data_IF_840467968469
#
_entry.id   IF_840467968469
#
_cell.length_a   1.000
_cell.length_b   1.000
_cell.length_c   1.000
_cell.angle_alpha   90.00
_cell.angle_beta   90.00
_cell.angle_gamma   90.00
#
_symmetry.space_group_name_H-M   'P 1'
#
loop_
_entity.id
_entity.type
_entity.pdbx_description
1 polymer ?
#
# COMPACT_ATOMS: atom_id res chain seq x y z
N UNK A 1 9.22 3.24 -21.90
CA UNK A 1 9.13 4.49 -20.94
C UNK A 1 9.78 5.79 -22.09
N UNK A 2 9.45 5.63 -23.63
CA UNK A 2 9.84 6.78 -24.57
C UNK A 2 8.69 7.39 -24.20
N UNK A 3 7.31 7.06 -24.44
CA UNK A 3 6.10 7.75 -24.33
C UNK A 3 5.46 8.40 -23.22
N UNK A 4 5.94 7.78 -22.00
CA UNK A 4 5.66 8.72 -20.79
C UNK A 4 6.79 10.09 -20.67
N UNK A 5 7.77 9.97 -21.17
CA UNK A 5 8.94 11.08 -21.33
C UNK A 5 7.94 11.79 -22.25
N UNK A 6 7.65 11.89 -23.18
CA UNK A 6 6.93 12.20 -24.54
C UNK A 6 5.97 13.29 -24.46
N UNK A 7 4.94 12.41 -23.10
CA UNK A 7 3.73 12.65 -22.66
C UNK A 7 3.98 13.47 -21.35
N UNK A 8 5.05 13.15 -20.86
CA UNK A 8 5.57 14.59 -19.48
C UNK A 8 5.52 15.71 -20.67
N UNK A 9 6.43 16.01 -21.46
CA UNK A 9 6.62 16.77 -22.32
C UNK A 9 5.75 17.55 -22.31
N UNK A 10 4.92 17.16 -23.38
CA UNK A 10 3.61 17.53 -23.84
C UNK A 10 2.80 18.12 -22.89
N UNK A 11 2.51 17.84 -21.74
CA UNK A 11 1.94 18.47 -20.58
C UNK A 11 2.79 19.34 -20.15
N UNK A 12 3.91 19.57 -20.01
CA UNK A 12 4.90 20.93 -19.73
C UNK A 12 4.87 22.18 -21.19
N UNK A 13 3.92 22.18 -22.08
CA UNK A 13 4.00 22.87 -22.88
C UNK A 13 3.32 24.63 -22.62
N UNK A 14 3.62 25.58 -22.66
CA UNK A 14 2.59 26.44 -21.80
C UNK A 14 1.60 26.89 -22.96
N UNK A 15 1.07 25.61 -23.33
CA UNK A 15 -0.35 26.11 -24.32
C UNK A 15 -0.99 24.96 -23.72
N UNK A 16 -0.70 24.33 -22.76
CA UNK A 16 -1.39 22.68 -22.04
C UNK A 16 -1.87 23.25 -21.77
N UNK A 17 -3.45 22.28 -21.43
CA UNK A 17 -4.70 22.36 -20.33
C UNK A 17 -4.06 21.99 -19.07
N UNK A 18 -3.03 22.00 -18.67
CA UNK A 18 -2.57 21.67 -16.94
C UNK A 18 -3.29 23.62 -16.49
N UNK A 19 -1.99 24.08 -17.37
CA UNK A 19 -2.13 25.93 -16.73
C UNK A 19 -3.45 26.21 -17.09
N UNK A 20 -4.09 26.07 -18.23
CA UNK A 20 -4.96 26.55 -18.53
C UNK A 20 -6.25 26.34 -17.52
N UNK A 21 -6.28 25.16 -16.92
CA UNK A 21 -7.41 24.80 -15.96
C UNK A 21 -7.18 24.54 -14.84
N UNK A 22 -5.41 25.35 -14.32
CA UNK A 22 -5.16 24.97 -12.72
C UNK A 22 -4.75 23.74 -12.66
N UNK A 23 -4.44 22.84 -13.26
CA UNK A 23 -3.99 21.01 -12.92
C UNK A 23 -2.99 21.00 -12.05
N UNK A 24 -3.26 20.57 -10.31
CA UNK A 24 -1.21 20.12 -10.39
C UNK A 24 -1.16 19.32 -10.38
N UNK A 25 -0.25 18.68 -10.62
CA UNK A 25 0.62 17.10 -11.08
C UNK A 25 0.81 16.82 -9.75
N UNK A 26 0.82 15.65 -9.43
CA UNK A 26 1.30 14.30 -8.57
C UNK A 26 1.76 13.17 -9.15
N UNK A 27 3.12 12.59 -8.80
CA UNK A 27 2.71 11.21 -9.56
C UNK A 27 3.35 10.32 -8.14
N UNK A 28 2.74 9.19 -7.75
CA UNK A 28 3.03 8.14 -6.86
C UNK A 28 3.55 6.71 -7.27
N UNK A 29 3.62 6.13 -6.62
CA UNK A 29 4.90 4.82 -6.50
C UNK A 29 6.16 5.07 -6.82
N UNK A 30 6.92 4.02 -7.35
CA UNK A 30 8.35 3.54 -7.31
C UNK A 30 9.36 4.28 -8.35
N UNK A 31 9.46 5.84 -7.82
CA UNK A 31 9.98 6.20 -8.60
C UNK A 31 11.48 6.03 -8.87
N UNK A 32 12.33 5.48 -8.36
CA UNK A 32 13.48 4.62 -8.46
C UNK A 32 13.65 3.34 -9.28
N UNK A 33 12.31 2.91 -9.65
CA UNK A 33 12.58 2.08 -11.23
C UNK A 33 12.03 2.94 -12.15
N UNK A 34 12.08 4.42 -11.91
CA UNK A 34 12.15 5.08 -13.85
C UNK A 34 13.50 5.32 -13.81
N UNK A 35 13.57 5.53 -15.62
CA UNK A 35 15.15 6.03 -15.96
C UNK A 35 15.16 7.52 -15.56
N UNK A 36 16.38 7.60 -15.68
CA UNK A 36 16.67 8.85 -15.33
C UNK A 36 16.45 9.96 -16.02
N UNK A 37 15.98 10.10 -17.21
CA UNK A 37 14.80 10.87 -17.88
C UNK A 37 13.56 10.98 -17.77
N UNK A 38 12.67 9.85 -17.01
CA UNK A 38 11.45 10.51 -16.95
C UNK A 38 11.20 10.67 -15.97
N UNK A 39 12.14 10.25 -14.70
CA UNK A 39 12.15 10.45 -13.48
C UNK A 39 12.55 12.19 -12.87
N UNK A 40 13.33 13.11 -14.01
CA UNK A 40 13.54 14.18 -14.28
C UNK A 40 12.50 14.95 -14.68
N UNK A 41 11.63 14.20 -15.76
CA UNK A 41 10.49 14.85 -15.99
C UNK A 41 9.13 15.16 -15.18
N UNK A 42 9.19 14.21 -14.35
CA UNK A 42 8.06 13.76 -13.34
C UNK A 42 7.95 14.60 -12.45
N UNK A 43 9.42 15.22 -11.93
CA UNK A 43 10.37 15.89 -10.88
C UNK A 43 9.96 17.54 -11.01
N UNK A 44 10.42 17.65 -12.67
CA UNK A 44 9.81 18.98 -13.02
C UNK A 44 8.20 19.04 -13.44
N UNK A 45 7.45 18.21 -13.65
CA UNK A 45 6.01 18.40 -13.86
C UNK A 45 5.54 18.84 -12.57
N UNK A 46 5.58 17.87 -11.59
CA UNK A 46 5.69 18.43 -10.31
C UNK A 46 5.77 19.42 -9.78
N UNK A 47 7.35 20.47 -9.74
CA UNK A 47 7.59 21.56 -9.24
C UNK A 47 6.48 22.54 -10.26
N UNK A 48 6.49 22.73 -11.61
CA UNK A 48 6.13 23.17 -12.38
C UNK A 48 4.68 23.71 -11.80
N UNK A 49 3.90 22.96 -12.25
CA UNK A 49 2.36 22.80 -11.64
C UNK A 49 2.15 23.18 -10.24
N UNK A 50 3.09 23.04 -9.08
CA UNK A 50 3.01 23.16 -7.89
C UNK A 50 2.06 24.43 -7.59
N UNK A 51 1.99 25.18 -7.67
CA UNK A 51 1.33 26.39 -7.66
C UNK A 51 -0.49 26.44 -8.09
N UNK A 52 -0.70 25.49 -9.09
CA UNK A 52 -1.92 25.27 -9.27
C UNK A 52 -2.66 24.41 -8.00
N UNK A 53 -3.98 25.18 -7.80
CA UNK A 53 -4.86 24.85 -6.88
C UNK A 53 -6.37 23.80 -7.25
N UNK A 54 -6.37 24.39 -8.63
CA UNK A 54 -8.15 24.05 -8.82
C UNK A 54 -8.35 22.53 -8.61
N UNK A 55 -7.71 21.75 -9.42
CA UNK A 55 -7.65 20.47 -9.87
C UNK A 55 -6.34 20.21 -9.18
N UNK A 56 -6.54 18.31 -8.79
CA UNK A 56 -5.22 17.35 -8.62
C UNK A 56 -5.66 16.10 -9.62
N UNK A 57 -4.43 16.40 -10.45
CA UNK A 57 -3.94 14.97 -11.31
C UNK A 57 -3.31 13.86 -10.68
N UNK A 58 -3.52 13.03 -9.98
CA UNK A 58 -2.59 12.10 -9.32
C UNK A 58 -2.51 10.91 -10.16
N UNK A 59 -0.65 10.86 -10.75
CA UNK A 59 -0.59 9.23 -11.45
C UNK A 59 0.30 8.56 -10.74
N UNK A 60 -0.52 7.33 -10.80
CA UNK A 60 0.13 6.03 -10.50
C UNK A 60 1.12 5.76 -11.11
N UNK A 61 2.77 5.47 -11.06
CA UNK A 61 3.60 5.09 -12.06
C UNK A 61 4.63 4.08 -11.36
N UNK A 62 4.94 2.87 -11.47
CA UNK A 62 5.62 1.82 -11.04
C UNK A 62 4.40 1.59 -9.56
N UNK A 63 3.55 1.04 -9.68
CA UNK A 63 2.61 1.35 -8.56
C UNK A 63 2.44 0.43 -8.26
N UNK A 64 1.80 -0.44 -6.80
CA UNK A 64 1.37 -1.08 -6.49
C UNK A 64 0.70 -1.00 -5.29
N UNK A 65 -0.41 -1.27 -4.57
CA UNK A 65 -0.84 -1.56 -3.02
C UNK A 65 -0.28 -1.87 -2.46
N UNK A 66 0.06 -3.07 -2.34
CA UNK A 66 1.04 -4.00 -1.66
C UNK A 66 2.54 -3.04 -1.14
N UNK A 67 2.83 -2.13 -2.31
CA UNK A 67 4.14 -1.87 -1.96
C UNK A 67 3.89 -0.64 -1.58
N UNK A 68 2.97 0.29 -1.78
CA UNK A 68 2.73 1.14 -0.99
C UNK A 68 2.52 1.26 0.40
N UNK A 69 1.84 0.15 0.54
CA UNK A 69 1.37 -0.57 2.05
C UNK A 69 2.58 -0.43 2.59
N UNK A 70 3.54 -1.46 2.26
CA UNK A 70 5.08 -2.01 3.00
C UNK A 70 5.70 -0.43 3.13
N UNK A 71 6.17 0.35 2.08
CA UNK A 71 6.70 1.87 2.30
C UNK A 71 5.97 2.18 2.92
N UNK A 72 4.75 2.44 3.22
CA UNK A 72 4.22 3.66 4.17
C UNK A 72 4.64 2.87 5.69
N UNK A 73 4.89 1.61 6.18
CA UNK A 73 4.58 0.59 7.25
C UNK A 73 6.67 1.67 7.61
N UNK A 74 6.86 1.00 6.15
CA UNK A 74 8.91 1.21 6.62
C UNK A 74 9.10 2.25 7.31
N UNK A 75 8.50 3.41 6.21
CA UNK A 75 8.91 4.94 6.30
C UNK A 75 8.40 5.56 7.74
N UNK A 76 7.06 4.76 8.17
CA UNK A 76 6.54 5.21 9.56
C UNK A 76 7.13 4.58 10.62
N UNK A 77 8.52 3.04 10.59
CA UNK A 77 9.05 2.72 11.41
C UNK A 77 9.60 3.54 11.38
N UNK A 78 10.88 4.36 10.70
CA UNK A 78 12.11 4.90 10.39
C UNK A 78 11.49 6.59 10.80
N UNK A 79 10.50 7.16 10.88
CA UNK A 79 10.29 8.15 11.89
C UNK A 79 10.47 8.26 13.19
N UNK A 80 9.34 7.30 13.72
CA UNK A 80 9.61 6.66 15.17
C UNK A 80 10.99 6.48 15.59
N UNK A 81 11.35 5.73 14.81
CA UNK A 81 13.14 5.06 15.44
C UNK A 81 14.08 6.35 15.67
N UNK A 82 13.87 7.64 14.71
CA UNK A 82 14.61 8.85 14.44
C UNK A 82 14.16 9.63 15.43
N UNK A 83 12.63 10.02 16.19
CA UNK A 83 11.81 10.45 17.50
C UNK A 83 12.64 9.75 18.52
N UNK A 84 12.84 8.67 19.08
CA UNK A 84 13.23 7.99 19.86
C UNK A 84 14.92 8.48 20.03
N UNK A 85 15.44 8.25 18.71
CA UNK A 85 16.64 8.89 19.08
C UNK A 85 17.01 10.33 19.24
N UNK A 86 15.89 11.16 18.72
CA UNK A 86 16.18 12.58 19.29
C UNK A 86 16.18 13.04 20.47
N UNK A 87 15.02 12.83 21.45
CA UNK A 87 14.78 12.06 22.52
C UNK A 87 15.87 11.97 23.70
N UNK A 88 16.92 10.84 23.03
CA UNK A 88 17.89 10.03 23.70
C UNK A 88 18.71 11.48 23.73
N UNK A 89 19.09 12.22 22.48
CA UNK A 89 19.99 12.68 22.45
C UNK A 89 19.95 14.43 23.48
N UNK A 90 18.75 14.85 23.47
CA UNK A 90 18.22 15.94 24.18
C UNK A 90 18.56 15.80 25.82
N UNK A 91 18.04 14.00 26.27
CA UNK A 91 18.29 13.75 27.56
C UNK A 91 19.83 13.84 28.02
N UNK A 92 20.82 13.51 27.25
CA UNK A 92 21.76 13.27 27.31
C UNK A 92 22.72 15.05 27.61
N UNK A 93 21.93 15.94 26.81
CA UNK A 93 22.53 16.98 27.21
C UNK A 93 22.19 18.32 28.65
N UNK A 94 21.20 17.29 28.72
CA UNK A 94 20.29 17.74 30.56
C UNK A 94 20.91 16.87 31.57
N UNK A 95 21.19 16.15 31.39
CA UNK A 95 21.55 14.85 32.37
C UNK A 95 23.51 14.75 32.83
N UNK A 96 23.65 15.25 33.83
CA UNK A 96 25.40 15.09 34.20
C UNK A 96 25.61 13.29 34.02
N UNK A 97 26.33 13.25 32.96
CA UNK A 97 26.97 11.69 33.00
C UNK A 97 27.07 11.09 33.92
N UNK A 98 26.19 9.54 34.43
CA UNK A 98 26.86 8.11 34.63
C UNK A 98 26.63 7.22 34.00
N UNK A 99 27.69 7.20 33.45
CA UNK A 99 28.26 5.36 32.38
C UNK A 99 26.96 4.25 32.59
N UNK A 100 26.33 4.06 31.43
CA UNK A 100 25.91 3.22 30.44
C UNK A 100 26.50 3.25 29.05
N UNK A 101 27.73 2.41 29.18
CA UNK A 101 27.99 2.12 27.57
C UNK A 101 27.90 0.56 28.02
N UNK A 102 28.31 0.02 26.71
CA UNK A 102 28.00 -1.37 26.27
C UNK A 102 26.35 -1.39 25.92
N UNK A 103 25.72 -2.08 24.68
CA UNK A 103 24.61 -2.81 24.92
C UNK A 103 23.77 -2.18 23.03
N UNK A 104 24.31 -1.86 22.20
CA UNK A 104 23.26 -0.90 21.38
C UNK A 104 24.26 -0.88 19.65
N UNK A 105 25.53 -1.36 19.92
CA UNK A 105 26.51 -1.08 18.51
C UNK A 105 26.12 -2.25 17.58
N UNK A 106 25.35 -3.07 17.69
CA UNK A 106 24.50 -4.19 16.71
C UNK A 106 23.84 -4.11 15.39
N UNK A 107 23.17 -3.02 15.23
CA UNK A 107 21.98 -2.91 14.06
C UNK A 107 22.77 -1.99 13.16
N UNK A 108 23.55 -2.14 12.86
CA UNK A 108 23.89 -1.22 11.09
C UNK A 108 22.90 -1.77 10.48
N UNK A 109 21.82 -1.24 10.25
CA UNK A 109 20.63 -1.58 9.40
C UNK A 109 21.25 -1.08 8.11
N UNK A 110 22.09 -0.83 7.36
CA UNK A 110 22.37 -0.65 6.13
C UNK A 110 22.42 -1.62 5.45
N UNK A 111 22.34 -3.08 5.96
CA UNK A 111 22.78 -3.91 5.50
C UNK A 111 21.77 -4.95 5.34
N UNK A 112 20.46 -5.21 5.14
CA UNK A 112 19.36 -5.46 4.94
C UNK A 112 18.33 -4.81 3.71
N UNK A 113 19.13 -4.15 2.82
CA UNK A 113 18.37 -3.50 1.32
C UNK A 113 18.64 -4.08 0.31
N UNK A 114 19.45 -5.73 0.96
CA UNK A 114 19.61 -6.37 -0.80
C UNK A 114 18.94 -7.89 -0.04
N UNK A 115 18.77 -8.51 1.06
CA UNK A 115 18.91 -9.76 1.18
C UNK A 115 17.53 -10.33 1.85
N UNK A 116 16.34 -9.47 2.17
CA UNK A 116 15.13 -9.79 2.31
C UNK A 116 14.23 -10.18 1.30
N UNK A 117 14.81 -10.31 -0.20
CA UNK A 117 14.22 -10.86 -1.10
C UNK A 117 13.89 -12.10 -1.50
N UNK A 118 14.18 -13.22 -0.91
CA UNK A 118 13.69 -14.34 -0.82
C UNK A 118 12.72 -15.12 0.05
N UNK A 119 12.56 -13.74 1.06
CA UNK A 119 11.26 -14.82 2.01
C UNK A 119 9.86 -13.97 1.64
N UNK A 120 10.03 -13.26 1.45
CA UNK A 120 8.75 -11.96 0.59
C UNK A 120 7.85 -12.96 -0.86
N UNK A 121 9.33 -13.57 -1.77
CA UNK A 121 8.92 -14.63 -2.76
C UNK A 121 7.85 -15.57 -2.16
N UNK A 122 7.75 -16.20 -1.26
CA UNK A 122 7.29 -17.18 -0.83
C UNK A 122 5.62 -16.68 -0.45
N UNK A 123 5.55 -15.21 0.41
CA UNK A 123 4.43 -15.34 0.90
C UNK A 123 3.12 -14.24 -0.40
N UNK A 124 4.30 -14.02 -1.75
CA UNK A 124 3.34 -13.66 -3.09
C UNK A 124 3.20 -14.96 -3.41
N UNK A 125 3.70 -16.29 -3.74
CA UNK A 125 3.20 -17.11 -4.24
C UNK A 125 2.55 -18.22 -3.52
N UNK A 126 2.24 -17.97 -2.33
CA UNK A 126 1.22 -18.81 -1.64
C UNK A 126 -0.63 -18.05 -1.81
N UNK A 127 -0.21 -15.96 -2.24
CA UNK A 127 -1.07 -15.45 -2.85
C UNK A 127 -1.64 -16.49 -4.53
N UNK A 128 -0.67 -16.42 -5.09
CA UNK A 128 -0.73 -16.58 -6.27
C UNK A 128 -1.50 -17.83 -7.16
N UNK A 129 -1.50 -19.14 -5.77
CA UNK A 129 -2.13 -20.33 -6.05
C UNK A 129 -3.28 -20.94 -5.47
N UNK A 130 -4.52 -20.09 -6.38
CA UNK A 130 -5.45 -20.65 -6.19
C UNK A 130 -6.75 -19.46 -6.43
N UNK A 131 -7.04 -20.09 -8.04
CA UNK A 131 -8.17 -19.99 -8.88
C UNK A 131 -7.72 -20.51 -9.83
N UNK A 132 -7.82 -21.69 -10.40
CA UNK A 132 -7.95 -22.54 -11.64
C UNK A 132 -9.12 -22.89 -11.58
N UNK A 133 -10.46 -23.08 -11.95
CA UNK A 133 -11.60 -23.44 -12.01
C UNK A 133 -11.85 -24.52 -13.20
N UNK A 134 -11.89 -25.57 -12.95
CA UNK A 134 -12.83 -26.86 -13.46
C UNK A 134 -12.70 -26.75 -15.38
N UNK A 135 -12.17 -27.56 -16.12
CA UNK A 135 -12.92 -28.05 -17.04
C UNK A 135 -12.24 -29.82 -17.26
N UNK A 136 -13.39 -30.62 -17.14
CA UNK A 136 -14.05 -31.91 -17.17
C UNK A 136 -12.86 -32.88 -17.83
N UNK A 137 -13.13 -34.52 -17.28
CA UNK A 137 -12.93 -35.73 -18.02
C UNK A 137 -11.56 -35.94 -18.05
N UNK A 138 -11.23 -37.49 -18.05
CA UNK A 138 -12.09 -38.51 -17.38
C UNK A 138 -11.48 -39.34 -16.67
N UNK A 139 -11.92 -40.55 -15.73
CA UNK A 139 -11.23 -41.85 -15.94
C UNK A 139 -10.23 -42.15 -15.11
N UNK A 140 -10.12 -43.06 -13.62
CA UNK A 140 -9.52 -44.06 -13.74
C UNK A 140 -8.38 -44.87 -12.40
N UNK A 141 -9.39 -45.69 -11.10
CA UNK A 141 -8.52 -46.46 -10.22
C UNK A 141 -7.73 -45.96 -9.35
N UNK A 142 -8.44 -45.94 -7.90
CA UNK A 142 -8.66 -47.24 -7.32
C UNK A 142 -7.18 -47.96 -7.00
N UNK A 143 -6.51 -47.82 -5.86
CA UNK A 143 -7.26 -48.67 -4.40
C UNK A 143 -5.80 -48.84 -3.63
N UNK A 144 -6.38 -48.85 -2.43
CA UNK A 144 -5.97 -49.54 -1.10
C UNK A 144 -4.41 -49.68 -0.71
N UNK A 145 -4.29 -49.46 0.63
CA UNK A 145 -4.10 -50.51 1.92
C UNK A 145 -4.25 -49.60 2.78
N UNK A 146 -4.89 -50.15 4.20
CA UNK A 146 -5.05 -49.45 5.53
C UNK A 146 -3.98 -50.27 6.29
N UNK A 147 -3.28 -49.89 6.55
CA UNK A 147 -3.37 -50.62 8.26
C UNK A 147 -2.64 -49.78 9.76
N UNK A 148 -3.75 -49.61 10.42
CA UNK A 148 -3.31 -49.17 11.85
C UNK A 148 -2.18 -50.38 12.85
N UNK A 149 -1.25 -49.85 13.52
CA UNK A 149 -1.91 -49.34 14.80
C UNK A 149 -0.57 -48.86 15.52
N UNK A 150 -0.74 -47.83 16.83
CA UNK A 150 -1.62 -47.63 17.19
C UNK A 150 -0.85 -46.61 18.87
N UNK A 151 -1.34 -45.72 19.15
CA UNK A 151 -1.95 -45.95 20.29
C UNK A 151 -2.71 -43.92 20.73
N UNK A 152 -3.63 -44.22 21.26
CA UNK A 152 -4.63 -43.05 21.85
C UNK A 152 -3.67 -41.98 22.50
N UNK A 153 -3.48 -40.92 22.30
CA UNK A 153 -5.37 -40.51 22.59
C UNK A 153 -5.69 -38.41 22.49
N UNK A 154 -6.81 -38.30 22.26
CA UNK A 154 -7.44 -37.15 22.35
C UNK A 154 -6.82 -36.06 22.14
N UNK A 155 -6.51 -35.06 21.17
CA UNK A 155 -6.21 -33.23 21.57
C UNK A 155 -6.87 -32.42 20.98
N UNK A 156 -7.83 -31.61 21.30
CA UNK A 156 -9.04 -30.52 20.41
C UNK A 156 -8.27 -29.95 20.04
N UNK A 157 -9.16 -29.02 19.00
CA UNK A 157 -8.94 -27.64 18.20
C UNK A 157 -8.23 -26.25 19.40
N UNK A 158 -7.59 -25.92 18.77
CA UNK A 158 -6.86 -24.23 19.06
C UNK A 158 -6.25 -23.49 18.78
N UNK A 159 -7.21 -23.01 18.11
CA UNK A 159 -6.89 -21.23 18.59
C UNK A 159 -5.95 -20.91 18.61
N UNK A 160 -5.15 -19.85 17.34
CA UNK A 160 -3.63 -19.25 17.31
C UNK A 160 -4.09 -18.13 18.01
N UNK A 161 -4.15 -17.84 19.35
CA UNK A 161 -3.94 -17.11 20.37
C UNK A 161 -2.57 -17.27 20.90
N UNK A 162 -1.52 -17.31 20.39
CA UNK A 162 -0.42 -17.15 21.35
C UNK A 162 -0.35 -16.42 22.41
N UNK A 163 -1.18 -16.44 23.22
CA UNK A 163 -0.72 -15.74 24.44
C UNK A 163 0.40 -16.45 24.87
N UNK A 164 1.91 -15.59 24.76
CA UNK A 164 3.10 -15.97 25.91
C UNK A 164 2.28 -15.41 27.13
N UNK A 165 2.51 -16.56 28.23
CA UNK A 165 2.69 -16.16 29.56
C UNK A 165 4.14 -16.37 30.03
N UNK A 166 4.22 -14.99 29.91
CA UNK A 166 5.58 -14.23 30.65
C UNK A 166 5.46 -14.05 31.96
N UNK A 167 5.13 -14.01 32.80
CA UNK A 167 5.83 -13.55 34.19
C UNK A 167 5.78 -12.29 34.64
N UNK A 168 4.85 -11.82 35.66
CA UNK A 168 4.93 -10.97 35.85
C UNK A 168 6.48 -9.30 36.04
N UNK A 169 6.83 -9.40 35.39
CA UNK A 169 8.49 -8.52 35.41
C UNK A 169 8.56 -8.04 34.43
N UNK A 170 7.47 -7.57 33.43
CA UNK A 170 7.67 -7.03 32.18
C UNK A 170 6.39 -5.69 31.95
N UNK A 171 6.33 -4.83 32.87
CA UNK A 171 6.11 -3.74 33.48
C UNK A 171 7.29 -2.69 33.32
N UNK A 172 8.74 -2.63 32.71
CA UNK A 172 9.46 -1.97 33.07
C UNK A 172 10.29 -1.67 31.41
N UNK A 173 9.77 -2.49 30.04
CA UNK A 173 10.09 -2.40 29.17
C UNK A 173 9.29 -1.57 27.77
N UNK A 174 7.91 -1.58 28.42
CA UNK A 174 6.76 -0.87 27.01
C UNK A 174 6.98 0.78 26.61
N UNK A 175 7.91 1.31 27.79
CA UNK A 175 8.07 2.66 27.55
C UNK A 175 8.89 3.14 26.41
N UNK A 176 10.08 2.55 25.75
CA UNK A 176 10.98 2.92 25.26
C UNK A 176 10.85 2.56 23.60
N UNK A 177 9.89 1.55 23.14
CA UNK A 177 9.34 1.93 21.50
C UNK A 177 7.85 2.54 21.60
N UNK A 178 8.37 3.76 20.79
CA UNK A 178 6.59 4.34 20.32
C UNK A 178 5.69 3.47 19.73
N UNK A 179 4.48 3.42 20.08
CA UNK A 179 3.46 2.78 19.29
C UNK A 179 3.00 3.38 18.11
N UNK A 180 3.08 2.59 17.04
CA UNK A 180 2.45 2.80 15.49
C UNK A 180 1.39 3.14 15.63
N UNK A 181 0.70 4.24 15.22
CA UNK A 181 -0.87 3.97 15.46
C UNK A 181 -0.99 4.20 13.82
N UNK A 182 -2.66 3.54 13.93
CA UNK A 182 -3.19 3.47 12.19
C UNK A 182 -2.88 4.91 11.12
N UNK A 183 -2.79 6.38 11.99
CA UNK A 183 -2.62 7.79 11.47
C UNK A 183 -0.99 7.82 10.92
N UNK A 184 -0.09 7.25 11.75
CA UNK A 184 1.29 7.58 10.98
C UNK A 184 1.53 6.76 9.83
N UNK A 185 1.04 5.37 9.48
CA UNK A 185 1.06 4.56 8.56
C UNK A 185 0.13 5.44 7.51
N UNK A 186 -0.76 6.21 7.60
CA UNK A 186 -1.47 6.68 6.59
C UNK A 186 -1.25 7.90 6.16
N UNK A 187 -0.42 8.32 6.88
CA UNK A 187 0.12 9.85 6.85
C UNK A 187 1.57 9.50 5.67
N UNK A 188 1.93 8.22 5.97
CA UNK A 188 3.16 7.74 5.01
C UNK A 188 2.81 6.90 3.94
N UNK A 189 2.05 6.87 3.25
CA UNK A 189 1.41 6.57 2.38
C UNK A 189 1.14 7.21 0.95
N UNK A 190 2.15 6.81 0.15
CA UNK A 190 1.84 7.48 -1.02
C UNK A 190 0.46 8.63 -1.29
N UNK A 191 -0.19 7.94 -1.50
CA UNK A 191 -1.57 8.80 -1.53
C UNK A 191 -1.93 10.01 -0.87
N UNK A 192 -1.23 9.73 0.22
CA UNK A 192 -1.77 10.85 1.55
C UNK A 192 -1.55 12.23 1.27
N UNK A 193 -1.33 13.01 -0.04
CA UNK A 193 -1.27 14.04 -0.57
C UNK A 193 -2.78 14.35 -0.99
N UNK A 194 -3.41 13.47 -1.13
CA UNK A 194 -4.82 13.59 -1.33
C UNK A 194 -6.13 12.74 -0.79
N UNK A 195 -7.19 13.22 -1.60
CA UNK A 195 -8.22 12.55 0.02
C UNK A 195 -8.50 11.28 -1.33
N UNK A 196 -9.46 10.28 -0.07
CA UNK A 196 -9.40 9.22 -0.28
C UNK A 196 -10.90 9.09 -2.07
N UNK A 197 -10.56 7.79 -2.69
CA UNK A 197 -11.68 7.91 -3.70
C UNK A 197 -12.77 7.73 -3.93
N UNK A 198 -13.78 8.62 -3.98
CA UNK A 198 -15.41 8.55 -4.02
C UNK A 198 -15.80 7.28 -5.09
N UNK A 199 -15.17 6.96 -5.90
CA UNK A 199 -15.95 5.97 -6.89
C UNK A 199 -14.42 5.68 -7.85
N UNK A 200 -14.42 4.09 -8.00
CA UNK A 200 -13.54 3.40 -8.78
C UNK A 200 -13.47 3.06 -10.35
N UNK A 201 -13.03 3.89 -11.22
CA UNK A 201 -13.54 3.19 -12.38
C UNK A 201 -12.50 2.20 -12.69
N UNK A 202 -12.95 0.85 -13.30
CA UNK A 202 -12.37 -0.04 -14.24
C UNK A 202 -13.07 -0.38 -15.72
N UNK A 203 -11.76 -0.12 -16.99
CA UNK A 203 -12.54 -0.64 -17.89
C UNK A 203 -12.64 -2.09 -18.23
N UNK A 204 -12.42 -2.25 -19.45
CA UNK A 204 -12.77 -3.91 -19.95
C UNK A 204 -13.67 -4.95 -19.28
N UNK A 205 -14.50 -4.80 -18.61
CA UNK A 205 -15.19 -5.53 -17.88
C UNK A 205 -14.67 -6.18 -16.60
N UNK A 206 -13.57 -5.50 -16.17
CA UNK A 206 -13.15 -6.74 -15.15
C UNK A 206 -13.28 -6.25 -14.19
N UNK A 207 -14.24 -6.86 -13.11
CA UNK A 207 -14.45 -6.77 -11.65
C UNK A 207 -13.42 -7.02 -10.90
N UNK A 208 -12.44 -6.52 -10.80
CA UNK A 208 -10.91 -6.73 -10.01
C UNK A 208 -10.22 -5.83 -9.39
N UNK A 209 -9.60 -5.20 -8.78
CA UNK A 209 -9.00 -3.83 -7.95
C UNK A 209 -7.79 -4.00 -8.66
N UNK A 210 -6.91 -5.63 -9.03
CA UNK A 210 -5.19 -5.88 -9.51
C UNK A 210 -4.26 -4.82 -8.61
N UNK A 211 -4.43 -4.56 -7.33
CA UNK A 211 -3.78 -4.13 -6.33
C UNK A 211 -3.46 -2.63 -6.55
N UNK A 212 -4.72 -1.91 -6.92
CA UNK A 212 -4.97 -0.77 -6.79
C UNK A 212 -5.62 -0.51 -6.17
N UNK A 213 -5.09 0.65 -5.41
CA UNK A 213 -5.30 1.87 -4.13
C UNK A 213 -6.09 0.97 -2.81
N UNK A 214 -5.37 -0.48 -3.05
CA UNK A 214 -6.65 -1.31 -1.74
C UNK A 214 -6.75 -0.61 -0.56
N UNK A 215 -5.75 0.29 -0.07
CA UNK A 215 -6.28 1.34 1.41
C UNK A 215 -7.21 2.24 1.27
N UNK A 216 -6.93 2.74 0.18
CA UNK A 216 -8.11 4.03 0.15
C UNK A 216 -9.42 3.32 -0.39
N UNK A 217 -9.54 2.44 -1.21
CA UNK A 217 -10.84 2.07 -2.10
C UNK A 217 -11.79 0.96 -1.19
N UNK A 218 -11.31 0.97 0.25
CA UNK A 218 -11.79 0.03 1.11
C UNK A 218 -13.62 0.44 1.29
N UNK A 219 -14.09 1.53 1.23
CA UNK A 219 -15.43 1.70 0.82
C UNK A 219 -15.67 2.40 -0.19
N UNK A 220 -15.26 2.30 -1.36
CA UNK A 220 -15.26 2.84 -2.71
C UNK A 220 -15.57 1.83 -3.33
N UNK A 221 -17.14 2.32 -4.18
CA UNK A 221 -18.11 1.38 -5.07
C UNK A 221 -17.24 1.55 -6.13
N UNK A 222 -16.99 0.08 -7.04
CA UNK A 222 -16.54 -0.39 -7.97
C UNK A 222 -17.02 -0.25 -9.20
N UNK A 223 -17.20 0.75 -10.22
CA UNK A 223 -18.02 0.75 -11.80
C UNK A 223 -16.81 0.47 -12.98
N UNK A 224 -17.42 -0.99 -13.07
CA UNK A 224 -16.81 -1.83 -14.42
C UNK A 224 -17.64 -1.96 -16.11
N UNK A 225 -17.41 -1.11 -16.47
CA UNK A 225 -17.91 -1.12 -17.83
C UNK A 225 -16.94 -1.97 -18.54
N UNK A 226 -18.02 -2.51 -19.17
CA UNK A 226 -16.73 -4.28 -20.23
C UNK A 226 -16.50 -2.98 -21.54
N UNK A 227 -16.28 -1.59 -21.59
CA UNK A 227 -15.81 -0.92 -22.72
C UNK A 227 -14.51 -0.54 -22.53
N UNK A 228 -13.81 -0.62 -23.32
CA UNK A 228 -12.09 -0.51 -23.66
C UNK A 228 -11.40 0.69 -23.03
N UNK A 229 -10.61 1.31 -22.20
CA UNK A 229 -9.97 2.27 -21.79
C UNK A 229 -10.00 2.96 -22.88
N UNK A 230 -9.71 3.05 -23.96
CA UNK A 230 -9.47 4.16 -25.70
C UNK A 230 -11.02 4.52 -25.82
N UNK A 231 -11.68 3.54 -25.42
CA UNK A 231 -13.42 4.06 -26.12
C UNK A 231 -14.08 4.27 -24.86
N UNK A 232 -14.01 4.80 -23.48
CA UNK A 232 -14.58 5.01 -22.55
C UNK A 232 -14.57 7.05 -23.10
N UNK A 233 -16.01 7.28 -23.24
CA UNK A 233 -16.77 8.74 -23.02
C UNK A 233 -17.13 9.12 -22.16
N UNK A 234 -17.69 10.66 -22.43
CA UNK A 234 -18.54 11.35 -21.06
C UNK A 234 -19.57 10.35 -20.70
N UNK A 235 -19.95 9.76 -21.15
CA UNK A 235 -21.37 9.02 -20.90
C UNK A 235 -20.99 7.85 -19.96
N UNK A 236 -20.17 6.98 -20.17
CA UNK A 236 -19.83 6.33 -19.04
C UNK A 236 -19.37 6.71 -17.60
N UNK A 237 -18.95 8.31 -17.87
CA UNK A 237 -18.45 9.01 -17.01
C UNK A 237 -19.48 9.51 -16.25
N UNK A 238 -20.62 10.10 -16.98
CA UNK A 238 -21.66 10.54 -16.24
C UNK A 238 -22.52 9.36 -15.45
N UNK A 239 -22.31 8.19 -16.14
CA UNK A 239 -23.22 6.89 -15.80
C UNK A 239 -22.76 6.57 -14.89
N UNK A 240 -21.05 6.29 -14.40
CA UNK A 240 -20.66 6.39 -12.81
C UNK A 240 -21.33 7.49 -11.86
N UNK A 241 -20.79 8.31 -12.33
CA UNK A 241 -21.46 9.60 -11.41
C UNK A 241 -22.92 9.13 -10.60
N UNK A 242 -23.89 9.35 -11.81
CA UNK A 242 -25.01 9.10 -11.34
C UNK A 242 -25.38 7.55 -10.21
N UNK A 243 -24.56 6.47 -10.54
CA UNK A 243 -24.69 5.27 -10.17
C UNK A 243 -23.89 5.32 -8.93
N UNK A 244 -22.84 5.91 -8.38
CA UNK A 244 -22.35 7.24 -7.09
C UNK A 244 -23.13 7.80 -6.42
N UNK A 245 -24.02 8.64 -7.43
CA UNK A 245 -25.05 9.59 -6.26
C UNK A 245 -26.57 8.23 -5.77
N UNK A 246 -27.03 7.51 -6.78
CA UNK A 246 -27.51 6.64 -6.05
C UNK A 246 -27.73 5.54 -5.16
N UNK A 247 -26.08 5.15 -5.16
CA UNK A 247 -25.56 4.45 -3.78
C UNK A 247 -25.34 5.20 -2.38
N UNK A 248 -24.75 6.69 -3.40
CA UNK A 248 -24.37 7.81 -1.57
C UNK A 248 -24.68 7.47 -0.23
N UNK A 249 -25.92 7.34 0.05
CA UNK A 249 -26.34 7.12 1.40
C UNK A 249 -26.39 5.89 1.68
N UNK A 250 -26.18 4.64 0.77
CA UNK A 250 -25.69 3.75 1.55
C UNK A 250 -24.50 3.39 2.16
N UNK A 251 -23.73 3.82 1.32
CA UNK A 251 -22.02 4.02 1.39
C UNK A 251 -21.76 4.87 2.43
N UNK A 252 -22.32 6.02 2.87
CA UNK A 252 -22.30 6.74 3.93
C UNK A 252 -22.60 6.37 5.20
N UNK A 253 -23.72 5.17 4.96
CA UNK A 253 -23.78 4.51 6.32
C UNK A 253 -22.94 3.91 6.54
N UNK A 254 -22.41 2.93 6.13
CA UNK A 254 -21.50 1.92 6.37
C UNK A 254 -20.25 2.56 6.64
N UNK A 255 -19.72 3.50 6.47
CA UNK A 255 -18.85 4.70 6.76
C UNK A 255 -19.06 5.06 8.36
N UNK A 256 -19.65 5.16 8.82
CA UNK A 256 -20.30 5.39 10.28
C UNK A 256 -20.39 4.56 10.97
N UNK A 257 -20.53 2.91 10.39
CA UNK A 257 -20.56 1.97 11.52
C UNK A 257 -19.05 1.33 11.67
N UNK A 258 -17.61 1.78 11.16
CA UNK A 258 -16.64 1.46 11.41
C UNK A 258 -16.20 2.98 12.03
#
# INVERSE_FOLDING_TARGET
MELMRKKIEELLEQESLINEYGVRLHFIGDMKLLTDPVRAGVEKATRVTAHNNQRVLLICVAYTSCHEIMHAVQECCKEKLNEVQALKEEKVTNGAFSKIDEGLKGYDFDLLSQDSCKEYRIAIKACSTEVESAARNDGLFENNIENHIGNDTEAETTLYNGLVELTEERKDIQDEFPFIKLADTEKNMYMAVAPDPDILIRSSGEARLSTFLLWQTTTCPLYAPTTLWPEIDLRHFIWAVLNFHRHYFYLEKEKKQF
#
